data_IF_861493907465
#
_entry.id   IF_861493907465
#
_cell.length_a   1.000
_cell.length_b   1.000
_cell.length_c   1.000
_cell.angle_alpha   90.00
_cell.angle_beta   90.00
_cell.angle_gamma   90.00
#
_symmetry.space_group_name_H-M   'P 1'
#
loop_
_entity.id
_entity.type
_entity.pdbx_description
1 polymer ?
#
# COMPACT_ATOMS: atom_id res chain seq x y z
N UNK A 1 10.87 11.17 2.17
CA UNK A 1 9.74 10.75 1.99
C UNK A 1 9.60 9.66 0.77
N UNK A 2 9.95 8.69 1.45
CA UNK A 2 9.91 7.77 -0.35
C UNK A 2 8.88 7.64 -1.30
N UNK A 3 9.29 7.16 -2.62
CA UNK A 3 8.38 7.34 -3.84
C UNK A 3 6.82 6.28 -3.71
N UNK A 4 7.09 5.39 -2.98
CA UNK A 4 5.93 3.97 -2.52
C UNK A 4 4.84 5.15 -1.58
N UNK A 5 5.29 5.86 -0.68
CA UNK A 5 4.54 6.13 0.24
C UNK A 5 3.71 7.55 -0.88
N UNK A 6 4.51 8.04 -1.59
CA UNK A 6 3.40 9.48 -2.70
C UNK A 6 2.87 8.61 -3.65
N UNK A 7 2.74 7.32 -4.18
CA UNK A 7 1.95 6.41 -4.90
C UNK A 7 0.47 6.17 -3.70
N UNK A 8 1.10 6.13 -2.52
CA UNK A 8 -0.46 5.66 -1.68
C UNK A 8 -0.76 7.03 -1.71
N UNK A 9 -0.79 7.93 -1.59
CA UNK A 9 -1.07 9.55 -1.75
C UNK A 9 -2.32 9.84 -2.69
N UNK A 10 -1.30 9.64 -3.90
CA UNK A 10 -1.98 9.20 -4.99
C UNK A 10 -2.95 8.58 -5.89
N UNK A 11 -3.35 7.54 -4.40
CA UNK A 11 -4.03 6.66 -4.98
C UNK A 11 -5.41 6.92 -4.09
N UNK A 12 -4.99 7.14 -2.77
CA UNK A 12 -6.13 7.35 -2.04
C UNK A 12 -6.34 8.65 -1.47
N UNK A 13 -5.53 9.84 -1.73
CA UNK A 13 -6.00 11.01 -1.47
C UNK A 13 -5.84 11.27 0.23
N UNK A 14 -6.86 12.09 0.71
CA UNK A 14 -6.98 12.63 2.19
C UNK A 14 -7.26 11.23 2.96
N UNK A 15 -7.79 9.91 2.49
CA UNK A 15 -8.51 9.04 3.10
C UNK A 15 -6.84 7.54 3.38
N UNK A 16 -5.48 8.40 2.57
CA UNK A 16 -4.53 7.52 2.52
C UNK A 16 -4.06 7.66 4.26
N UNK A 17 -3.96 7.95 5.33
CA UNK A 17 -4.38 7.95 6.44
C UNK A 17 -5.04 6.70 7.25
N UNK A 18 -5.96 6.45 6.83
CA UNK A 18 -6.87 5.68 7.54
C UNK A 18 -6.38 4.39 6.30
N UNK A 19 -6.35 3.94 5.34
CA UNK A 19 -5.47 3.08 4.71
C UNK A 19 -4.52 2.80 5.06
N UNK A 20 -3.60 3.47 5.63
CA UNK A 20 -1.89 2.85 5.88
C UNK A 20 -2.29 2.12 7.53
N UNK A 21 -3.46 2.16 8.07
CA UNK A 21 -3.30 1.00 9.38
C UNK A 21 -4.12 0.41 8.92
N UNK A 22 -4.94 0.06 8.07
CA UNK A 22 -6.14 -0.92 8.13
C UNK A 22 -5.31 -2.15 7.24
N UNK A 23 -5.42 -3.30 8.07
CA UNK A 23 -5.25 -4.76 7.21
C UNK A 23 -5.17 -4.71 6.06
N UNK A 24 -4.98 -5.22 5.35
CA UNK A 24 -5.36 -5.67 4.05
C UNK A 24 -4.70 -6.91 3.60
N UNK A 25 -5.70 -7.63 3.39
CA UNK A 25 -5.51 -9.37 3.01
C UNK A 25 -4.86 -9.62 1.63
N UNK A 26 -4.50 -8.54 0.84
CA UNK A 26 -3.39 -8.67 0.10
C UNK A 26 -1.47 -8.65 0.73
N UNK A 27 -1.61 -7.98 1.72
CA UNK A 27 -0.77 -7.58 2.67
C UNK A 27 -0.48 -8.74 3.52
N UNK A 28 -1.12 -9.84 3.50
CA UNK A 28 -1.13 -10.93 4.48
C UNK A 28 -1.68 -10.60 5.37
N UNK A 29 -2.49 -9.67 5.66
CA UNK A 29 -3.37 -8.90 6.83
C UNK A 29 -2.75 -7.88 7.41
N UNK A 30 -1.29 -7.47 7.05
CA UNK A 30 -0.65 -6.81 7.62
C UNK A 30 -1.09 -5.16 6.98
N UNK A 31 -0.64 -4.33 8.03
CA UNK A 31 -1.07 -3.03 7.19
C UNK A 31 -0.42 -2.12 6.60
N UNK A 32 -0.78 -1.24 5.75
CA UNK A 32 0.56 -0.87 4.21
C UNK A 32 1.51 -0.32 5.37
N UNK A 33 1.67 0.41 6.72
CA UNK A 33 2.32 0.73 7.51
C UNK A 33 3.63 -0.10 7.86
N UNK A 34 2.46 -1.10 8.26
CA UNK A 34 3.71 -1.88 8.91
C UNK A 34 4.58 -2.78 7.53
N UNK A 35 4.10 -3.04 6.40
CA UNK A 35 5.19 -3.27 5.08
C UNK A 35 6.07 -2.52 4.92
N UNK A 36 5.90 -1.00 5.10
CA UNK A 36 6.80 -0.06 5.01
C UNK A 36 8.72 -0.20 5.94
N UNK A 37 8.14 -1.25 6.86
CA UNK A 37 8.93 -1.60 7.91
C UNK A 37 10.32 -2.50 7.17
N UNK A 38 9.67 -3.54 6.32
CA UNK A 38 10.92 -4.55 5.58
C UNK A 38 10.68 -4.27 4.49
N UNK A 39 11.98 -4.86 3.41
CA UNK A 39 12.43 -4.40 1.72
C UNK A 39 11.32 -5.30 1.37
N UNK A 40 10.74 -6.97 1.99
CA UNK A 40 9.88 -7.63 1.39
C UNK A 40 8.36 -7.00 1.28
N UNK A 41 7.85 -6.79 2.99
CA UNK A 41 6.79 -5.47 3.04
C UNK A 41 6.76 -4.39 1.51
N UNK A 42 7.70 -3.69 1.68
CA UNK A 42 8.06 -3.18 0.35
C UNK A 42 7.46 -3.17 -0.66
N UNK A 43 7.90 -4.28 -1.38
CA UNK A 43 7.82 -5.24 -2.57
C UNK A 43 6.09 -5.29 -2.64
N UNK A 44 5.48 -5.72 -1.44
CA UNK A 44 4.07 -6.10 -1.63
C UNK A 44 3.51 -5.00 -1.70
N UNK A 45 3.77 -4.57 -1.47
CA UNK A 45 2.78 -3.06 -0.94
C UNK A 45 3.06 -2.15 -2.69
N UNK A 46 4.21 -2.50 -3.11
CA UNK A 46 4.12 -1.99 -4.42
C UNK A 46 3.65 -2.69 -5.49
N UNK A 47 3.73 -4.07 -5.66
CA UNK A 47 2.73 -4.93 -6.20
C UNK A 47 1.00 -4.92 -6.05
N UNK A 48 0.90 -4.83 -4.69
CA UNK A 48 -0.40 -4.03 -4.66
C UNK A 48 -1.01 -2.84 -5.15
N UNK A 49 -0.14 -1.50 -4.96
CA UNK A 49 -0.52 -0.76 -5.68
C UNK A 49 -0.54 -0.87 -7.42
N UNK A 50 0.39 -1.25 -7.82
CA UNK A 50 0.47 -1.72 -9.25
C UNK A 50 -1.02 -2.31 -9.58
N UNK A 51 -1.42 -3.15 -9.04
CA UNK A 51 -2.69 -4.13 -9.13
C UNK A 51 -3.89 -3.16 -9.29
N UNK A 52 -3.76 -2.33 -7.61
CA UNK A 52 -5.32 -1.20 -8.06
C UNK A 52 -5.09 -0.29 -9.50
N UNK A 53 -3.66 0.36 -9.71
CA UNK A 53 -4.03 0.99 -10.70
C UNK A 53 -4.15 0.40 -11.84
N UNK A 54 -3.92 -0.86 -12.17
CA UNK A 54 -3.93 -1.15 -13.36
C UNK A 54 -5.33 -1.97 -13.38
N UNK A 55 -6.22 -1.24 -12.23
CA UNK A 55 -7.44 -2.45 -12.14
C UNK A 55 -7.98 -3.43 -11.99
N UNK A 56 -7.00 -4.40 -11.59
CA UNK A 56 -6.97 -5.82 -11.35
C UNK A 56 -7.33 -6.04 -10.42
N UNK A 57 -9.08 -5.98 -10.28
CA UNK A 57 -9.78 -6.28 -9.08
C UNK A 57 -9.00 -7.56 -8.29
N UNK A 58 -8.64 -7.20 -7.13
CA UNK A 58 -8.23 -8.09 -6.08
C UNK A 58 -9.09 -8.25 -5.11
#
# INVERSE_FOLDING_TARGET
MGPLLARVYAKFGPDTGWWLGVPNQFLDNLSPLACLATPEGRRRLDEVLTRLELGVYI
#
